data_IF_852201322479
#
_entry.id   IF_852201322479
#
_cell.length_a   1.000
_cell.length_b   1.000
_cell.length_c   1.000
_cell.angle_alpha   90.00
_cell.angle_beta   90.00
_cell.angle_gamma   90.00
#
_symmetry.space_group_name_H-M   'P 1'
#
loop_
_entity.id
_entity.type
_entity.pdbx_description
1 polymer ?
#
# COMPACT_ATOMS: atom_id res chain seq x y z
N UNK A 1 -13.63 -2.23 0.93
CA UNK A 1 -12.13 -2.70 1.49
C UNK A 1 -11.94 -3.23 2.30
N UNK A 2 -13.34 -2.95 3.49
CA UNK A 2 -13.10 -3.94 4.48
C UNK A 2 -13.87 -5.38 4.83
N UNK A 3 -14.64 -5.61 3.32
CA UNK A 3 -15.44 -6.63 3.14
C UNK A 3 -14.35 -7.53 2.92
N UNK A 4 -13.19 -7.03 1.34
CA UNK A 4 -12.07 -7.78 1.10
C UNK A 4 -11.37 -8.35 1.98
N UNK A 5 -11.05 -7.53 3.06
CA UNK A 5 -9.76 -7.98 4.30
C UNK A 5 -10.98 -9.05 5.40
N UNK A 6 -11.84 -8.98 5.50
CA UNK A 6 -12.12 -10.18 6.43
C UNK A 6 -12.47 -11.44 5.48
N UNK A 7 -12.69 -11.46 4.14
CA UNK A 7 -12.83 -12.31 3.06
C UNK A 7 -11.45 -12.99 3.66
N UNK A 8 -10.63 -11.99 3.08
CA UNK A 8 -9.10 -12.59 3.02
C UNK A 8 -8.61 -13.69 4.47
N UNK A 9 -8.92 -12.90 5.03
CA UNK A 9 -8.87 -13.82 6.45
C UNK A 9 -9.40 -14.41 7.20
N UNK A 10 -10.84 -14.96 6.87
CA UNK A 10 -11.93 -15.97 6.85
C UNK A 10 -11.37 -17.24 5.73
N UNK A 11 -10.95 -17.05 4.69
CA UNK A 11 -9.73 -18.20 4.17
C UNK A 11 -8.95 -18.67 4.59
N UNK A 12 -7.96 -17.38 5.41
CA UNK A 12 -6.72 -17.79 5.69
C UNK A 12 -7.34 -19.07 7.05
N UNK A 13 -7.80 -18.40 7.53
CA UNK A 13 -8.17 -19.01 9.06
C UNK A 13 -9.34 -20.89 8.38
N UNK A 14 -9.74 -20.93 7.08
CA UNK A 14 -10.12 -22.18 6.74
C UNK A 14 -9.02 -22.90 6.21
N UNK A 15 -8.36 -22.07 5.72
CA UNK A 15 -6.82 -22.79 4.74
C UNK A 15 -5.90 -23.47 6.25
N UNK A 16 -5.79 -22.56 7.21
CA UNK A 16 -4.86 -23.02 8.22
C UNK A 16 -6.00 -24.64 8.92
N UNK A 17 -7.19 -24.26 9.31
CA UNK A 17 -7.92 -25.30 9.78
C UNK A 17 -7.70 -26.58 8.75
N UNK A 18 -8.07 -27.13 7.54
CA UNK A 18 -7.23 -27.53 6.27
C UNK A 18 -6.49 -28.22 6.73
N UNK A 19 -5.03 -27.60 6.90
CA UNK A 19 -3.88 -27.91 7.30
C UNK A 19 -3.54 -28.59 8.93
N UNK A 20 -4.57 -28.61 9.38
CA UNK A 20 -4.61 -29.05 11.03
C UNK A 20 -4.04 -27.71 12.00
N UNK A 21 -4.11 -26.49 12.07
CA UNK A 21 -3.93 -25.52 12.44
C UNK A 21 -5.61 -24.81 12.85
N UNK A 22 -5.76 -25.19 13.63
CA UNK A 22 -7.25 -25.21 14.11
C UNK A 22 -7.43 -23.80 14.31
N UNK A 23 -7.88 -23.20 14.13
CA UNK A 23 -8.35 -22.25 14.30
C UNK A 23 -9.81 -21.20 13.51
N UNK A 24 -10.57 -21.54 13.93
CA UNK A 24 -11.50 -20.86 13.20
C UNK A 24 -11.78 -19.37 13.43
N UNK A 25 -12.49 -18.86 12.74
CA UNK A 25 -13.22 -17.39 12.47
C UNK A 25 -13.94 -16.64 13.82
N UNK A 26 -14.07 -17.49 14.66
CA UNK A 26 -14.86 -17.12 15.77
C UNK A 26 -13.82 -17.16 17.48
N UNK A 27 -12.63 -17.45 16.68
CA UNK A 27 -11.40 -18.11 17.96
C UNK A 27 -10.83 -16.52 17.48
N UNK A 28 -10.93 -16.08 16.45
CA UNK A 28 -10.30 -14.82 16.14
C UNK A 28 -10.99 -13.81 16.66
N UNK A 29 -12.45 -13.81 16.51
CA UNK A 29 -13.65 -12.99 17.17
C UNK A 29 -12.86 -12.83 18.47
N UNK A 30 -12.65 -13.30 19.26
CA UNK A 30 -12.46 -13.12 20.64
C UNK A 30 -11.13 -12.66 21.19
N UNK A 31 -11.45 -12.08 22.13
CA UNK A 31 -10.26 -11.49 23.03
C UNK A 31 -9.26 -12.16 23.75
N UNK A 32 -8.55 -12.22 24.18
CA UNK A 32 -7.60 -12.78 25.07
C UNK A 32 -8.58 -12.73 26.79
N UNK A 33 -9.32 -11.68 26.93
CA UNK A 33 -9.92 -11.18 27.90
C UNK A 33 -11.40 -11.94 27.95
N UNK A 34 -12.09 -12.42 26.65
CA UNK A 34 -12.95 -13.10 26.73
C UNK A 34 -13.80 -12.47 25.62
N UNK A 35 -13.88 -11.17 26.00
CA UNK A 35 -14.53 -10.27 24.93
C UNK A 35 -14.70 -10.75 23.85
N UNK A 36 -15.66 -9.96 22.90
CA UNK A 36 -15.89 -10.46 21.59
C UNK A 36 -15.05 -9.33 20.92
N UNK A 37 -14.32 -9.43 19.69
CA UNK A 37 -14.09 -7.99 18.72
C UNK A 37 -15.03 -7.70 17.50
N UNK A 38 -15.61 -6.76 16.77
CA UNK A 38 -16.12 -6.42 15.71
C UNK A 38 -15.17 -7.20 14.59
N UNK A 39 -15.90 -7.56 13.52
CA UNK A 39 -15.28 -8.27 12.50
C UNK A 39 -14.50 -7.45 11.57
N UNK A 40 -14.85 -6.12 11.78
CA UNK A 40 -14.41 -5.11 10.85
C UNK A 40 -13.16 -4.42 11.72
N UNK A 41 -13.16 -4.87 12.90
CA UNK A 41 -11.86 -4.52 13.92
C UNK A 41 -10.36 -5.67 13.31
N UNK A 42 -10.56 -6.43 13.03
CA UNK A 42 -10.22 -7.52 12.62
C UNK A 42 -8.33 -7.24 11.96
N UNK A 43 -7.33 -7.23 12.43
CA UNK A 43 -6.01 -7.22 11.81
C UNK A 43 -5.40 -8.73 11.81
N UNK A 44 -4.32 -9.14 10.65
CA UNK A 44 -4.25 -10.35 10.40
C UNK A 44 -3.06 -10.53 11.61
N UNK A 45 -2.70 -9.92 12.63
CA UNK A 45 -2.25 -9.86 13.82
C UNK A 45 -3.05 -11.00 15.01
N UNK A 46 -4.59 -10.85 14.77
CA UNK A 46 -5.12 -11.23 15.84
C UNK A 46 -5.13 -12.96 15.41
N UNK A 47 -5.04 -12.83 14.42
CA UNK A 47 -4.87 -14.38 13.56
C UNK A 47 -3.71 -14.92 14.21
N UNK A 48 -2.00 -14.35 13.97
CA UNK A 48 -1.06 -14.99 14.95
C UNK A 48 -1.33 -14.93 16.23
N UNK A 49 -1.58 -13.90 16.78
CA UNK A 49 -2.11 -14.10 18.50
C UNK A 49 -2.82 -15.27 18.43
N UNK A 50 -3.96 -15.72 17.81
CA UNK A 50 -4.92 -17.09 17.79
C UNK A 50 -4.22 -17.93 17.46
N UNK A 51 -3.20 -18.32 16.65
CA UNK A 51 -2.31 -19.34 16.49
C UNK A 51 -1.14 -19.72 17.45
N UNK A 52 -0.60 -18.76 18.10
CA UNK A 52 0.09 -18.92 19.52
C UNK A 52 -0.61 -19.16 20.61
N UNK A 53 -1.78 -18.56 20.87
CA UNK A 53 -2.34 -19.01 22.14
C UNK A 53 -2.78 -20.34 21.96
N UNK A 54 -3.29 -21.04 20.86
CA UNK A 54 -3.65 -22.17 20.63
C UNK A 54 -2.82 -23.16 20.70
N UNK A 55 -1.11 -22.47 20.69
CA UNK A 55 0.18 -23.68 20.85
C UNK A 55 0.56 -24.12 19.75
N UNK A 56 0.33 -23.63 18.86
CA UNK A 56 0.54 -23.88 17.57
C UNK A 56 2.38 -22.73 17.21
N UNK A 57 2.48 -22.42 17.93
CA UNK A 57 3.51 -21.89 17.56
C UNK A 57 3.96 -20.89 19.36
N UNK A 58 4.74 -20.89 19.37
CA UNK A 58 5.66 -20.47 20.38
C UNK A 58 5.30 -18.81 20.99
N UNK A 59 5.30 -17.54 20.12
CA UNK A 59 4.96 -17.20 19.61
C UNK A 59 4.29 -16.48 18.96
N UNK A 60 3.42 -14.92 18.68
CA UNK A 60 2.72 -14.54 17.62
C UNK A 60 3.71 -14.40 16.20
N UNK A 61 5.13 -13.80 16.57
CA UNK A 61 6.39 -13.56 15.61
C UNK A 61 6.00 -14.25 14.93
N UNK A 62 6.44 -15.97 15.59
CA UNK A 62 6.34 -17.00 15.07
C UNK A 62 5.51 -17.56 13.76
N UNK A 63 3.54 -17.92 14.56
CA UNK A 63 2.94 -17.31 13.86
C UNK A 63 2.79 -16.65 12.35
N UNK A 64 3.45 -15.66 12.71
CA UNK A 64 3.32 -14.80 11.76
C UNK A 64 4.32 -15.11 10.54
N UNK A 65 5.63 -15.18 10.84
CA UNK A 65 6.62 -16.10 9.93
C UNK A 65 6.04 -17.41 9.07
N UNK A 66 5.80 -18.34 9.71
CA UNK A 66 4.69 -19.49 9.38
C UNK A 66 3.93 -19.50 8.21
N UNK A 67 2.89 -17.85 8.77
CA UNK A 67 2.30 -17.56 7.96
C UNK A 67 2.37 -16.87 6.49
N UNK A 68 3.72 -16.09 6.61
CA UNK A 68 3.76 -15.21 5.58
C UNK A 68 4.96 -16.39 4.42
N UNK A 69 6.13 -17.41 5.06
CA UNK A 69 7.04 -17.59 4.59
C UNK A 69 5.95 -18.91 3.70
N UNK A 70 5.16 -19.78 3.90
CA UNK A 70 4.19 -20.71 3.41
C UNK A 70 3.71 -20.16 2.65
N UNK A 71 3.49 -20.39 0.93
CA UNK A 71 2.77 -19.82 -0.14
C UNK A 71 0.91 -20.26 -0.19
N UNK A 72 0.84 -21.39 0.62
CA UNK A 72 -0.48 -21.99 0.77
C UNK A 72 -1.15 -20.98 2.08
N UNK A 73 -0.62 -20.13 3.14
CA UNK A 73 -1.00 -19.39 4.22
C UNK A 73 -1.21 -18.15 3.49
N UNK A 74 -0.21 -17.65 2.95
CA UNK A 74 0.11 -16.34 2.24
C UNK A 74 -0.85 -15.59 1.05
N UNK A 75 -2.25 -15.71 1.89
CA UNK A 75 -3.33 -14.94 1.08
C UNK A 75 -3.45 -14.20 0.99
N UNK A 76 -3.22 -13.41 -0.25
CA UNK A 76 -2.86 -11.72 -0.27
C UNK A 76 -4.44 -11.35 -0.46
N UNK A 77 -4.85 -10.31 0.38
CA UNK A 77 -6.09 -9.53 -0.21
C UNK A 77 -6.20 -8.77 -1.30
N UNK A 78 -7.54 -9.29 -1.76
CA UNK A 78 -7.58 -8.83 -3.43
C UNK A 78 -7.31 -6.75 -3.26
N UNK A 79 -6.68 -6.31 -3.92
CA UNK A 79 -6.73 -5.03 -4.13
C UNK A 79 -7.76 -4.40 -4.42
N UNK A 80 -8.06 -3.17 -4.36
CA UNK A 80 -8.84 -2.37 -5.74
C UNK A 80 -7.92 -2.34 -7.29
N UNK A 81 -8.57 -2.36 -8.32
CA UNK A 81 -7.66 -2.41 -9.34
C UNK A 81 -7.17 -0.96 -9.52
N UNK A 82 -6.30 -0.66 -9.88
CA UNK A 82 -5.85 0.94 -10.20
C UNK A 82 -6.60 1.81 -11.05
N UNK A 83 -7.63 1.16 -11.88
CA UNK A 83 -7.80 1.56 -12.99
C UNK A 83 -9.57 2.30 -12.16
N UNK A 84 -10.10 1.19 -11.32
CA UNK A 84 -11.23 1.53 -10.63
C UNK A 84 -11.09 2.32 -9.87
N UNK A 85 -9.92 2.16 -9.23
CA UNK A 85 -9.69 3.62 -8.03
C UNK A 85 -9.71 4.85 -8.89
N UNK A 86 -9.13 5.14 -9.71
CA UNK A 86 -8.69 6.07 -10.57
C UNK A 86 -10.50 6.95 -10.84
N UNK A 87 -11.26 5.77 -11.42
CA UNK A 87 -12.76 6.14 -11.67
C UNK A 87 -13.47 6.51 -10.69
N UNK A 88 -12.99 5.80 -9.51
CA UNK A 88 -14.22 6.07 -8.46
C UNK A 88 -13.06 7.59 -7.84
N UNK A 89 -12.24 7.93 -7.78
CA UNK A 89 -11.13 9.51 -7.36
C UNK A 89 -11.96 10.79 -8.20
N UNK A 90 -12.32 10.07 -9.77
CA UNK A 90 -12.81 11.43 -10.58
C UNK A 90 -14.22 11.48 -10.47
N UNK A 91 -14.75 10.47 -10.29
CA UNK A 91 -16.48 10.29 -9.96
C UNK A 91 -16.47 11.08 -8.68
N UNK A 92 -15.81 11.28 -7.71
CA UNK A 92 -16.40 11.83 -6.78
C UNK A 92 -15.79 13.44 -6.66
N UNK A 93 -15.21 14.05 -7.91
CA UNK A 93 -14.35 15.30 -7.92
C UNK A 93 -13.15 15.70 -7.87
N UNK A 94 -12.56 13.90 -7.24
CA UNK A 94 -10.99 14.13 -6.71
C UNK A 94 -9.93 13.99 -7.77
N UNK A 95 -8.66 14.27 -7.54
CA UNK A 95 -7.39 14.13 -8.34
C UNK A 95 -6.92 13.17 -7.79
N UNK A 96 -6.85 12.29 -9.26
CA UNK A 96 -6.14 11.02 -8.93
C UNK A 96 -4.52 11.07 -9.37
N UNK A 97 -3.67 10.86 -8.12
CA UNK A 97 -2.22 10.52 -8.41
C UNK A 97 -1.59 9.71 -8.05
N UNK A 98 0.06 9.19 -9.26
CA UNK A 98 0.22 8.21 -8.38
C UNK A 98 1.68 8.10 -7.69
N UNK A 99 1.07 8.23 -5.85
CA UNK A 99 2.37 7.99 -5.56
C UNK A 99 3.36 7.77 -5.91
N UNK A 100 4.75 7.84 -5.63
CA UNK A 100 6.10 7.52 -5.39
C UNK A 100 6.21 6.32 -6.51
N UNK A 101 6.33 6.63 -7.83
CA UNK A 101 6.15 5.62 -9.13
C UNK A 101 7.35 4.42 -8.84
N UNK A 102 8.42 5.08 -8.64
CA UNK A 102 9.87 4.02 -8.43
C UNK A 102 10.03 3.35 -7.49
N UNK A 103 8.86 3.19 -6.63
CA UNK A 103 8.51 2.23 -5.37
C UNK A 103 7.84 0.84 -6.37
N UNK A 104 7.19 1.24 -7.92
CA UNK A 104 7.11 -0.25 -8.50
C UNK A 104 7.97 -0.09 -9.29
N UNK A 105 8.52 -2.02 -9.04
CA UNK A 105 9.30 -2.54 -9.58
C UNK A 105 9.13 -2.33 -11.14
N UNK A 106 10.07 -2.54 -12.09
CA UNK A 106 10.88 -2.24 -13.38
C UNK A 106 9.70 -2.98 -14.14
N UNK A 107 9.59 -4.17 -13.53
CA UNK A 107 8.67 -5.56 -13.91
C UNK A 107 7.64 -5.49 -13.51
N UNK A 108 5.97 -5.25 -13.78
CA UNK A 108 5.04 -5.37 -13.13
C UNK A 108 4.05 -6.73 -13.74
N UNK A 109 3.65 -7.35 -12.91
CA UNK A 109 3.44 -8.56 -13.15
C UNK A 109 2.06 -8.85 -13.18
N UNK A 110 1.08 -8.80 -13.56
CA UNK A 110 -0.36 -9.15 -12.87
C UNK A 110 -1.35 -10.14 -13.94
N UNK A 111 -2.05 -10.67 -13.25
CA UNK A 111 -2.57 -11.57 -13.81
C UNK A 111 -1.69 -12.70 -15.55
N UNK A 112 -0.66 -12.92 -14.82
CA UNK A 112 0.50 -13.75 -15.92
C UNK A 112 1.27 -12.89 -16.84
N UNK A 113 0.35 -11.80 -16.95
CA UNK A 113 1.34 -10.46 -18.05
C UNK A 113 2.15 -10.06 -17.57
N UNK A 114 3.66 -9.68 -18.13
CA UNK A 114 4.65 -9.10 -17.26
C UNK A 114 4.61 -7.84 -18.07
N UNK A 115 4.64 -6.58 -17.70
CA UNK A 115 4.81 -5.20 -18.30
C UNK A 115 5.83 -4.67 -17.78
N UNK A 116 6.18 -3.50 -18.68
CA UNK A 116 7.35 -2.50 -17.45
C UNK A 116 6.48 -1.63 -16.91
N UNK A 117 7.09 -0.90 -15.93
CA UNK A 117 6.13 0.31 -15.20
C UNK A 117 6.09 1.14 -16.32
N UNK A 118 7.26 2.01 -16.98
CA UNK A 118 6.24 2.71 -18.08
C UNK A 118 4.96 2.23 -18.11
N UNK A 119 5.24 1.16 -19.01
CA UNK A 119 3.68 0.54 -20.06
C UNK A 119 3.04 0.35 -18.62
N UNK A 120 2.90 0.71 -17.42
CA UNK A 120 1.82 0.38 -16.92
C UNK A 120 1.29 1.75 -15.95
N UNK A 121 2.50 2.79 -15.77
CA UNK A 121 1.85 4.38 -15.84
C UNK A 121 1.09 4.85 -17.48
N UNK A 122 1.61 4.39 -18.18
CA UNK A 122 0.99 4.71 -19.46
C UNK A 122 -0.61 4.56 -19.62
N UNK A 123 -0.98 3.17 -19.11
CA UNK A 123 -2.29 2.77 -19.04
C UNK A 123 -3.02 3.00 -17.38
N UNK A 124 -2.37 3.69 -17.20
CA UNK A 124 -2.74 4.73 -15.39
C UNK A 124 -3.51 5.53 -16.21
N UNK A 125 -2.55 6.63 -16.72
CA UNK A 125 -2.44 7.77 -17.51
C UNK A 125 -3.91 7.55 -18.87
N UNK A 126 -3.43 6.92 -19.67
CA UNK A 126 -5.50 6.63 -20.26
C UNK A 126 -6.27 6.48 -19.78
N UNK A 127 -6.06 5.67 -18.36
CA UNK A 127 -7.65 5.83 -17.74
C UNK A 127 -8.12 6.79 -17.10
N UNK A 128 -7.28 7.56 -16.89
CA UNK A 128 -8.22 9.33 -16.61
C UNK A 128 -6.50 9.43 -14.94
N UNK A 129 -5.81 8.84 -14.95
CA UNK A 129 -4.40 9.44 -13.74
C UNK A 129 -4.68 10.83 -13.77
N UNK A 130 -4.64 11.96 -13.57
CA UNK A 130 -4.51 13.16 -13.61
C UNK A 130 -3.28 14.22 -12.99
N UNK A 131 -2.55 12.99 -11.46
CA UNK A 131 -0.73 13.74 -11.33
C UNK A 131 0.11 12.32 -11.01
N UNK A 132 1.12 12.73 -10.48
CA UNK A 132 2.18 11.68 -10.35
C UNK A 132 3.05 12.68 -9.54
N UNK A 133 3.28 11.98 -8.46
CA UNK A 133 4.74 12.12 -7.36
C UNK A 133 5.91 12.42 -7.87
N UNK A 134 6.43 13.57 -7.93
CA UNK A 134 7.57 13.55 -8.69
C UNK A 134 8.94 13.81 -7.35
N UNK A 135 8.41 14.65 -6.52
CA UNK A 135 8.76 14.70 -4.97
C UNK A 135 8.43 14.24 -3.90
N UNK A 136 9.70 13.09 -3.80
CA UNK A 136 9.58 12.14 -2.82
C UNK A 136 10.91 11.57 -2.47
N UNK A 137 11.02 11.16 -1.24
CA UNK A 137 12.61 10.76 -0.39
C UNK A 137 12.70 9.56 -0.96
N UNK A 138 12.82 9.17 -2.11
CA UNK A 138 13.11 7.69 -2.06
C UNK A 138 14.56 7.24 -1.56
N UNK A 139 15.17 7.78 -1.11
CA UNK A 139 16.77 7.11 -0.04
C UNK A 139 16.39 6.86 1.38
N UNK A 140 15.39 7.04 1.51
CA UNK A 140 14.71 6.61 3.08
C UNK A 140 13.55 5.83 2.78
N UNK A 141 13.61 5.03 2.09
CA UNK A 141 12.37 4.52 1.79
C UNK A 141 13.38 2.87 0.94
N UNK A 142 12.52 2.00 0.39
CA UNK A 142 12.77 0.75 0.16
C UNK A 142 12.96 0.65 -0.98
N UNK A 143 13.13 1.84 -2.11
CA UNK A 143 13.66 1.88 -3.51
C UNK A 143 15.15 1.16 -3.36
N UNK A 144 15.00 0.27 -4.38
CA UNK A 144 15.70 -0.81 -4.79
C UNK A 144 17.18 -0.20 -6.24
N UNK A 145 16.85 1.05 -6.69
CA UNK A 145 17.31 1.20 -7.84
C UNK A 145 18.60 2.22 -7.19
N UNK A 146 19.53 3.11 -8.05
CA UNK A 146 20.86 3.78 -7.88
C UNK A 146 20.58 4.99 -7.70
N UNK A 147 19.84 5.80 -8.57
CA UNK A 147 19.40 7.21 -9.44
C UNK A 147 18.77 7.81 -7.62
N UNK A 148 19.34 9.34 -7.31
CA UNK A 148 19.25 9.83 -6.51
C UNK A 148 17.53 10.61 -6.83
N UNK A 149 17.39 11.11 -5.56
CA UNK A 149 15.73 11.57 -5.29
C UNK A 149 15.87 12.64 -6.81
N UNK A 150 16.84 13.32 -7.25
CA UNK A 150 16.49 14.88 -7.94
C UNK A 150 16.50 13.81 -9.47
N UNK A 151 17.46 13.13 -9.46
CA UNK A 151 17.42 12.27 -11.11
C UNK A 151 16.13 11.60 -10.94
N UNK A 152 15.76 10.55 -10.13
CA UNK A 152 14.03 10.06 -10.29
C UNK A 152 12.97 11.54 -10.30
N UNK A 153 13.38 12.61 -9.36
CA UNK A 153 12.27 13.85 -10.06
C UNK A 153 12.31 13.79 -11.52
N UNK A 154 13.79 14.52 -11.79
CA UNK A 154 13.86 15.18 -13.30
C UNK A 154 13.25 14.24 -14.60
N UNK A 155 13.78 12.21 -14.00
CA UNK A 155 13.27 11.73 -14.98
C UNK A 155 11.36 11.93 -15.21
N UNK A 156 11.15 11.84 -13.97
CA UNK A 156 9.37 12.01 -14.04
C UNK A 156 9.23 13.29 -14.71
N UNK A 157 9.35 14.38 -14.68
CA UNK A 157 9.36 15.72 -15.08
C UNK A 157 9.83 15.19 -16.75
N UNK A 158 10.60 14.71 -17.38
CA UNK A 158 10.78 14.74 -18.15
C UNK A 158 9.97 13.97 -19.00
N UNK A 159 9.26 12.67 -18.59
CA UNK A 159 8.41 11.66 -19.58
C UNK A 159 6.84 11.94 -18.98
N UNK A 160 6.57 12.75 -17.43
CA UNK A 160 5.44 12.66 -17.20
C UNK A 160 4.74 14.46 -17.44
N UNK A 161 5.55 15.74 -17.15
CA UNK A 161 5.28 17.01 -16.93
C UNK A 161 4.74 17.18 -17.93
N UNK A 162 4.77 17.19 -19.10
CA UNK A 162 3.93 17.56 -19.94
C UNK A 162 2.95 17.52 -20.75
N UNK A 163 2.10 16.00 -19.74
CA UNK A 163 0.87 15.10 -20.07
C UNK A 163 0.04 14.86 -19.00
N UNK A 164 0.89 15.38 -17.73
CA UNK A 164 0.09 15.22 -16.72
C UNK A 164 0.06 16.35 -15.96
N UNK A 165 -1.28 17.30 -15.62
CA UNK A 165 -1.75 18.39 -15.48
C UNK A 165 -1.41 18.73 -13.74
N UNK A 166 -0.90 17.30 -12.79
CA UNK A 166 -0.52 17.47 -11.60
C UNK A 166 0.73 16.84 -11.51
N UNK A 167 2.14 17.85 -11.19
CA UNK A 167 3.16 16.81 -10.40
C UNK A 167 2.71 17.18 -8.71
N UNK A 168 2.71 16.35 -7.52
CA UNK A 168 2.76 15.97 -6.75
C UNK A 168 4.14 15.96 -5.74
N UNK A 169 3.81 16.08 -4.23
CA UNK A 169 4.59 15.66 -3.17
C UNK A 169 4.31 15.29 -2.13
N UNK A 170 4.94 14.41 -1.55
CA UNK A 170 4.53 14.13 0.03
C UNK A 170 5.77 13.22 0.69
N UNK A 171 6.14 13.65 2.17
CA UNK A 171 7.04 12.71 3.01
C UNK A 171 6.44 11.45 2.91
N UNK A 172 5.25 10.96 2.87
CA UNK A 172 5.15 9.40 3.33
C UNK A 172 5.29 9.34 4.85
N UNK A 173 4.92 10.29 5.76
CA UNK A 173 5.59 10.28 6.75
C UNK A 173 4.98 9.20 7.95
N UNK A 174 5.36 8.50 8.82
CA UNK A 174 4.89 7.31 9.83
C UNK A 174 5.32 7.75 10.93
N UNK A 175 6.13 8.66 11.61
CA UNK A 175 6.45 9.12 12.68
C UNK A 175 8.10 7.60 12.80
N UNK A 176 8.74 7.83 11.66
CA UNK A 176 9.67 6.33 11.63
C UNK A 176 10.69 6.79 12.64
N UNK A 177 10.80 7.89 13.10
CA UNK A 177 11.63 8.34 14.10
C UNK A 177 11.49 8.17 15.58
N UNK A 178 10.07 7.84 16.16
CA UNK A 178 9.54 6.80 17.16
C UNK A 178 9.79 5.28 17.11
N UNK A 179 10.01 4.72 16.19
CA UNK A 179 10.69 3.25 15.61
C UNK A 179 12.06 2.87 15.53
N UNK A 180 13.10 4.20 16.21
CA UNK A 180 14.53 4.02 15.78
C UNK A 180 14.91 4.15 14.50
N UNK A 181 14.05 4.17 13.47
CA UNK A 181 15.02 4.07 12.09
C UNK A 181 16.17 5.07 11.61
N UNK A 182 17.12 4.76 11.48
CA UNK A 182 18.24 5.43 11.18
C UNK A 182 17.84 6.80 10.87
N UNK A 183 17.21 6.82 9.38
CA UNK A 183 17.58 8.15 8.50
C UNK A 183 15.89 7.61 8.31
N UNK A 184 14.98 8.83 9.30
CA UNK A 184 13.51 8.87 9.33
C UNK A 184 12.99 9.80 8.11
N UNK A 185 12.34 9.70 7.55
CA UNK A 185 11.43 10.92 6.63
C UNK A 185 10.80 11.66 7.60
N UNK A 186 10.57 12.78 7.33
CA UNK A 186 10.85 14.05 8.42
C UNK A 186 9.06 14.73 7.68
N UNK A 187 7.96 15.52 8.43
CA UNK A 187 6.81 16.04 8.29
C UNK A 187 7.25 16.99 6.86
N UNK A 188 6.54 17.27 6.02
CA UNK A 188 6.98 18.89 4.96
C UNK A 188 7.63 17.82 4.20
N UNK A 189 8.78 17.08 4.47
CA UNK A 189 10.03 15.99 3.46
C UNK A 189 9.53 16.27 2.02
N UNK A 190 9.72 16.34 0.54
CA UNK A 190 9.80 15.95 -0.54
C UNK A 190 8.14 16.58 -0.74
N UNK A 191 8.03 17.59 -1.01
CA UNK A 191 6.87 18.39 -1.58
C UNK A 191 7.07 19.43 -2.51
N UNK A 192 5.98 19.87 -2.91
CA UNK A 192 5.72 20.86 -3.75
C UNK A 192 5.26 22.21 -2.87
N UNK A 193 5.86 23.50 -3.81
CA UNK A 193 5.63 24.81 -3.07
C UNK A 193 3.93 24.84 -2.64
N UNK A 194 3.49 25.96 -1.81
CA UNK A 194 2.49 26.52 -1.87
C UNK A 194 1.79 27.62 -2.84
N UNK A 195 2.74 28.01 -3.58
CA UNK A 195 2.57 28.93 -4.60
C UNK A 195 1.73 28.08 -5.61
N UNK A 196 2.68 26.73 -6.25
CA UNK A 196 2.06 25.95 -7.03
C UNK A 196 1.44 24.88 -6.84
N UNK A 197 0.60 24.58 -5.69
CA UNK A 197 -0.22 24.45 -5.21
C UNK A 197 -1.95 25.30 -4.79
N UNK A 198 -2.01 26.55 -5.32
CA UNK A 198 -3.14 27.59 -5.12
C UNK A 198 -2.55 28.02 -6.19
N UNK A 199 -1.67 28.12 -7.25
CA UNK A 199 -1.74 28.03 -9.35
C UNK A 199 -2.25 27.19 -9.81
N UNK A 200 -1.97 25.96 -9.39
CA UNK A 200 -2.52 24.42 -10.35
C UNK A 200 -3.74 25.16 -10.19
N UNK A 201 -4.95 25.19 -11.49
CA UNK A 201 -5.98 24.82 -11.61
C UNK A 201 -6.71 23.23 -10.81
N UNK A 202 -6.53 22.75 -10.91
CA UNK A 202 -7.11 21.95 -10.56
C UNK A 202 -7.05 21.54 -8.86
N UNK A 203 -5.60 21.70 -8.48
CA UNK A 203 -5.62 22.13 -6.95
C UNK A 203 -6.53 22.75 -6.44
N UNK A 204 -6.09 23.97 -6.62
CA UNK A 204 -6.95 25.08 -6.47
C UNK A 204 -8.58 25.04 -6.29
N UNK A 205 -9.18 24.10 -7.04
CA UNK A 205 -10.59 23.86 -7.26
C UNK A 205 -10.80 22.81 -6.02
N UNK A 206 -10.04 22.18 -4.79
CA UNK A 206 -9.99 21.23 -4.13
C UNK A 206 -10.27 22.44 -2.46
N UNK A 207 -10.19 23.49 -2.64
CA UNK A 207 -10.22 24.47 -1.32
C UNK A 207 -11.22 25.58 -1.34
#
# INVERSE_FOLDING_TARGET
MAKSKVDAYRALTEVLTRNGILVDWSDVLQNADGTSRPEDSVQRKHIFETIARKGYTKTWQEAKLLVRDNPVYNIRREKIDPLDAIQIIRAAGGVAILAHPHLIDETVEKNGVSVSRKDYIERLIASGLMGIEAAYPYDKTSYKGKQTNEEIRASILREYGACLPVISGGSDYHADGKKGVANPRELGEGGVTFDYFRTNPLLAALI
#
